data_IF_995117355629
#
_entry.id   IF_995117355629
#
_cell.length_a   1.000
_cell.length_b   1.000
_cell.length_c   1.000
_cell.angle_alpha   90.00
_cell.angle_beta   90.00
_cell.angle_gamma   90.00
#
_symmetry.space_group_name_H-M   'P 1'
#
loop_
_entity.id
_entity.type
_entity.pdbx_description
1 polymer ?
#
# COMPACT_ATOMS: atom_id res chain seq x y z
N UNK A 1 31.81 24.78 20.91
CA UNK A 1 31.24 25.36 19.32
C UNK A 1 30.32 24.53 18.73
N UNK A 2 29.50 25.07 18.66
CA UNK A 2 27.78 24.98 18.13
C UNK A 2 27.93 23.66 16.77
N UNK A 3 27.37 22.73 16.96
CA UNK A 3 26.41 23.10 15.87
C UNK A 3 25.08 21.39 15.41
N UNK A 4 23.94 21.81 15.53
CA UNK A 4 22.43 21.00 15.21
C UNK A 4 22.66 19.61 14.58
N UNK A 5 21.29 19.25 15.53
CA UNK A 5 20.58 18.63 15.05
C UNK A 5 20.20 17.88 13.30
N UNK A 6 20.10 16.62 13.93
CA UNK A 6 19.05 15.89 12.86
C UNK A 6 18.67 14.72 13.81
N UNK A 7 17.41 14.52 14.59
CA UNK A 7 16.58 13.33 14.65
C UNK A 7 16.17 13.10 13.08
N UNK A 8 17.15 11.83 12.38
CA UNK A 8 16.54 11.22 11.37
C UNK A 8 15.79 10.40 11.79
N UNK A 9 14.10 10.45 12.29
CA UNK A 9 13.12 9.22 12.83
C UNK A 9 13.16 8.21 11.24
N UNK A 10 14.03 7.20 10.84
CA UNK A 10 13.97 6.56 9.70
C UNK A 10 12.51 5.89 10.05
N UNK A 11 11.37 5.84 9.36
CA UNK A 11 10.27 4.66 9.30
C UNK A 11 10.61 3.00 9.27
N UNK A 12 10.85 2.13 9.71
CA UNK A 12 11.32 1.21 9.09
C UNK A 12 9.62 0.42 8.76
N UNK A 13 10.26 -0.70 7.78
CA UNK A 13 8.78 -1.39 6.95
C UNK A 13 7.91 -2.11 8.26
N UNK A 14 7.99 -2.68 8.88
CA UNK A 14 7.17 -2.66 9.44
C UNK A 14 6.72 -1.76 10.74
N UNK A 15 6.74 -0.47 11.11
CA UNK A 15 6.14 0.34 11.43
C UNK A 15 4.95 0.99 10.89
N UNK A 16 4.78 1.07 9.39
CA UNK A 16 4.22 0.78 8.39
C UNK A 16 3.05 -0.23 8.86
N UNK A 17 3.14 -1.50 8.48
CA UNK A 17 2.47 -3.09 9.10
C UNK A 17 2.09 -2.98 9.90
N UNK A 18 2.67 -1.81 11.35
CA UNK A 18 1.95 -2.09 12.54
C UNK A 18 0.83 -0.84 12.74
N UNK A 19 0.81 0.01 12.01
CA UNK A 19 0.18 1.02 11.76
C UNK A 19 -1.32 0.26 11.30
N UNK A 20 -1.12 -0.52 10.40
CA UNK A 20 -2.07 -0.93 9.07
C UNK A 20 -3.16 -1.82 9.97
N UNK A 21 -2.02 -3.19 11.20
CA UNK A 21 -2.78 -4.12 12.26
C UNK A 21 -3.96 -3.48 12.70
N UNK A 22 -3.87 -2.12 13.31
CA UNK A 22 -5.02 -1.41 14.56
C UNK A 22 -6.20 -1.49 13.28
N UNK A 23 -6.36 -1.21 12.40
CA UNK A 23 -7.26 -0.80 11.93
C UNK A 23 -8.12 -1.91 11.03
N UNK A 24 -7.65 -2.98 11.20
CA UNK A 24 -8.34 -3.92 10.41
C UNK A 24 -9.34 -4.92 11.57
N UNK A 25 -9.56 -4.45 12.35
CA UNK A 25 -10.80 -4.81 13.02
C UNK A 25 -12.22 -3.87 13.21
N UNK A 26 -12.38 -2.54 12.57
CA UNK A 26 -13.70 -2.02 12.15
C UNK A 26 -14.41 -2.68 10.89
N UNK A 27 -13.65 -3.46 10.32
CA UNK A 27 -13.90 -4.00 8.77
C UNK A 27 -15.24 -4.95 8.99
N UNK A 28 -15.32 -5.63 9.92
CA UNK A 28 -15.99 -6.60 10.20
C UNK A 28 -17.60 -7.42 10.82
N UNK A 29 -17.99 -5.61 10.80
CA UNK A 29 -19.45 -5.77 11.58
C UNK A 29 -20.23 -5.24 10.20
N UNK A 30 -21.32 -6.05 9.62
CA UNK A 30 -21.98 -5.43 8.89
C UNK A 30 -23.32 -4.74 9.64
N UNK A 31 -23.08 -3.79 9.84
CA UNK A 31 -24.04 -3.00 10.75
C UNK A 31 -24.92 -1.86 9.28
N UNK A 32 -26.30 -1.99 8.87
CA UNK A 32 -27.17 -1.65 8.23
C UNK A 32 -27.64 -0.23 8.51
N UNK A 33 -26.07 0.51 7.99
CA UNK A 33 -26.24 1.97 9.02
C UNK A 33 -27.61 2.48 7.81
N UNK A 34 -28.59 3.44 8.63
CA UNK A 34 -29.78 4.22 7.93
C UNK A 34 -28.88 5.65 7.73
N UNK A 35 -29.02 5.79 6.37
CA UNK A 35 -28.39 7.21 6.09
C UNK A 35 -28.91 8.56 6.63
N UNK A 36 -28.48 9.10 7.55
CA UNK A 36 -28.50 10.20 7.95
C UNK A 36 -29.64 10.91 7.41
N UNK A 37 -30.28 11.83 7.83
CA UNK A 37 -31.21 12.69 7.21
C UNK A 37 -30.46 14.06 7.47
N UNK A 38 -30.77 15.01 6.40
CA UNK A 38 -31.15 16.52 6.99
C UNK A 38 -31.58 17.30 8.39
N UNK A 39 -32.54 16.61 8.70
CA UNK A 39 -33.41 16.12 10.05
C UNK A 39 -32.42 15.88 10.95
N UNK A 40 -31.87 15.03 11.28
CA UNK A 40 -31.40 14.40 12.41
C UNK A 40 -30.10 15.02 12.36
N UNK A 41 -29.28 16.01 11.48
CA UNK A 41 -28.14 16.76 11.68
C UNK A 41 -28.68 17.67 12.28
N UNK A 42 -30.01 18.28 12.02
CA UNK A 42 -30.76 19.47 12.47
C UNK A 42 -30.80 19.17 14.15
N UNK A 43 -31.84 18.19 14.28
CA UNK A 43 -31.94 17.87 15.76
C UNK A 43 -30.63 17.93 16.61
N UNK A 44 -29.84 17.16 16.02
CA UNK A 44 -28.23 16.97 16.68
C UNK A 44 -27.96 17.91 17.23
N UNK A 45 -27.70 19.60 16.37
CA UNK A 45 -27.34 20.60 16.86
C UNK A 45 -28.07 21.93 17.40
N UNK A 46 -29.68 21.20 17.40
CA UNK A 46 -30.47 22.16 18.47
C UNK A 46 -31.17 23.18 17.22
N UNK A 47 -30.77 22.98 15.32
CA UNK A 47 -31.10 24.12 14.54
C UNK A 47 -32.13 23.64 13.51
N UNK A 48 -32.78 24.43 12.88
CA UNK A 48 -33.62 24.10 12.01
C UNK A 48 -33.48 23.38 10.77
N UNK A 49 -34.03 22.61 9.92
CA UNK A 49 -33.93 21.80 8.56
C UNK A 49 -33.29 22.64 7.81
N UNK A 50 -33.66 24.03 7.68
CA UNK A 50 -33.57 25.23 6.75
C UNK A 50 -32.35 25.70 7.07
N UNK A 51 -31.53 25.97 7.98
CA UNK A 51 -30.83 26.47 8.50
C UNK A 51 -29.09 25.22 8.21
N UNK A 52 -29.13 24.07 8.60
CA UNK A 52 -28.75 23.19 7.59
C UNK A 52 -28.68 23.14 6.38
N UNK A 53 -30.06 22.94 5.20
CA UNK A 53 -29.85 23.51 4.04
C UNK A 53 -29.07 24.67 3.34
N UNK A 54 -29.59 25.68 3.95
CA UNK A 54 -28.74 26.69 3.57
C UNK A 54 -27.10 26.82 3.84
N UNK A 55 -26.87 26.28 4.62
CA UNK A 55 -25.16 25.66 4.79
C UNK A 55 -25.14 24.29 3.63
N UNK A 56 -25.58 23.99 3.27
CA UNK A 56 -25.09 22.68 2.28
C UNK A 56 -25.75 23.29 0.86
N UNK A 57 -26.53 24.56 0.82
CA UNK A 57 -26.68 25.10 -0.24
C UNK A 57 -25.84 26.29 -0.93
N UNK A 58 -25.19 26.51 0.35
CA UNK A 58 -24.10 27.41 0.02
C UNK A 58 -24.42 28.91 0.03
N UNK A 59 -26.13 29.33 0.74
CA UNK A 59 -26.53 30.38 1.11
C UNK A 59 -25.44 31.42 2.00
N UNK A 60 -25.70 32.72 1.69
CA UNK A 60 -25.82 33.56 2.96
C UNK A 60 -26.61 33.67 4.08
N UNK A 61 -25.67 34.13 5.32
CA UNK A 61 -26.94 34.59 6.37
C UNK A 61 -26.80 33.36 7.43
N UNK A 62 -25.67 32.30 7.40
CA UNK A 62 -25.62 31.51 8.67
C UNK A 62 -23.62 31.93 9.00
N UNK A 63 -23.68 32.15 10.08
CA UNK A 63 -22.10 32.16 10.61
C UNK A 63 -20.87 30.90 10.33
N UNK A 64 -20.36 31.63 10.09
CA UNK A 64 -18.56 30.63 9.94
C UNK A 64 -19.01 29.82 10.90
N UNK A 65 -18.64 29.60 11.94
CA UNK A 65 -18.94 28.81 13.75
C UNK A 65 -20.14 28.00 13.26
N UNK A 66 -21.14 28.29 13.34
CA UNK A 66 -22.16 27.76 13.31
C UNK A 66 -22.58 26.48 11.76
N UNK A 67 -21.82 27.47 10.59
CA UNK A 67 -21.98 26.50 9.45
C UNK A 67 -20.26 25.03 9.47
N UNK A 68 -19.40 25.67 10.13
CA UNK A 68 -18.48 24.58 10.50
C UNK A 68 -18.80 23.56 11.50
N UNK A 69 -19.56 23.60 12.41
CA UNK A 69 -20.28 23.19 13.34
C UNK A 69 -21.22 21.83 12.95
N UNK A 70 -22.17 22.15 11.76
CA UNK A 70 -22.70 21.61 10.65
C UNK A 70 -22.10 20.48 10.12
N UNK A 71 -20.86 20.90 9.54
CA UNK A 71 -20.39 20.27 8.65
C UNK A 71 -19.48 19.21 9.52
N UNK A 72 -19.22 19.53 10.61
CA UNK A 72 -18.57 18.63 11.64
C UNK A 72 -19.53 17.48 12.12
N UNK A 73 -20.47 17.92 12.21
CA UNK A 73 -21.41 17.05 13.10
C UNK A 73 -21.87 16.17 11.70
N UNK A 74 -22.44 16.86 10.16
CA UNK A 74 -22.73 15.84 9.04
C UNK A 74 -21.70 14.72 9.29
N UNK A 75 -20.33 15.36 8.74
CA UNK A 75 -18.70 14.02 8.95
C UNK A 75 -19.20 13.14 9.74
N UNK A 76 -19.04 13.67 11.23
CA UNK A 76 -19.69 12.64 12.33
C UNK A 76 -20.67 11.46 12.23
N UNK A 77 -21.80 12.18 11.74
CA UNK A 77 -23.00 11.28 11.47
C UNK A 77 -22.89 10.16 10.01
N UNK A 78 -22.01 10.53 9.25
CA UNK A 78 -21.29 9.57 8.05
C UNK A 78 -22.21 10.13 6.71
N UNK A 79 -22.43 11.41 6.86
CA UNK A 79 -23.66 12.33 6.17
C UNK A 79 -22.59 12.72 4.86
N UNK A 80 -23.28 12.02 3.51
CA UNK A 80 -22.35 12.73 2.46
C UNK A 80 -22.63 13.85 2.27
N UNK A 81 -21.50 14.93 2.17
CA UNK A 81 -21.69 16.40 2.05
C UNK A 81 -21.84 16.88 0.14
N UNK A 82 -22.64 17.46 0.07
CA UNK A 82 -22.53 18.42 -1.71
C UNK A 82 -21.13 18.88 -1.89
N UNK A 83 -21.06 18.26 -2.87
CA UNK A 83 -20.12 18.85 -4.14
C UNK A 83 -19.45 20.47 -3.60
N UNK A 84 -18.24 20.82 -3.06
CA UNK A 84 -18.19 22.50 -2.80
C UNK A 84 -18.18 22.80 -1.41
N UNK A 85 -18.76 21.58 -0.45
CA UNK A 85 -18.67 22.21 1.02
C UNK A 85 -17.04 21.48 1.93
N UNK A 86 -16.24 22.14 1.88
CA UNK A 86 -15.49 21.47 2.24
C UNK A 86 -15.10 22.55 3.70
N UNK A 87 -14.62 22.11 4.58
CA UNK A 87 -14.42 22.60 6.27
C UNK A 87 -13.17 23.19 6.23
N UNK A 88 -12.78 23.88 6.44
CA UNK A 88 -10.97 24.04 6.61
C UNK A 88 -10.71 23.54 7.13
N UNK A 89 -10.52 22.70 8.07
CA UNK A 89 -10.29 21.40 9.00
C UNK A 89 -10.62 20.55 7.90
N UNK A 90 -10.68 20.25 7.15
CA UNK A 90 -10.30 18.34 6.32
C UNK A 90 -9.01 18.50 6.04
N UNK A 91 -8.07 17.82 6.44
CA UNK A 91 -6.78 17.23 6.00
C UNK A 91 -7.06 17.08 4.74
N UNK A 92 -5.38 17.74 3.96
CA UNK A 92 -5.82 17.39 2.27
C UNK A 92 -5.74 16.49 2.40
N UNK A 93 -6.36 15.62 0.86
CA UNK A 93 -6.25 14.26 0.55
C UNK A 93 -4.64 13.88 0.62
N UNK A 94 -4.30 13.19 1.34
CA UNK A 94 -2.93 12.79 1.52
C UNK A 94 -2.07 12.43 0.14
N UNK A 95 -1.25 12.59 0.08
CA UNK A 95 -0.69 12.84 -1.43
C UNK A 95 -0.69 11.24 -1.62
N UNK A 96 -1.38 10.53 -2.99
CA UNK A 96 -1.47 9.28 -2.86
C UNK A 96 0.03 8.30 -2.96
N UNK A 97 -0.05 7.07 -2.28
CA UNK A 97 1.14 6.19 -1.98
C UNK A 97 1.06 5.34 -2.96
N UNK A 98 2.18 5.35 -3.68
CA UNK A 98 2.68 4.33 -4.90
C UNK A 98 3.38 3.43 -4.97
N UNK A 99 3.22 2.24 -4.76
CA UNK A 99 4.36 1.30 -4.33
C UNK A 99 4.34 0.64 -6.30
N UNK A 100 5.57 0.56 -6.25
CA UNK A 100 5.76 -0.22 -7.38
C UNK A 100 5.59 -2.30 -7.31
N UNK A 101 5.47 -2.65 -8.51
CA UNK A 101 6.07 -4.14 -8.60
C UNK A 101 6.57 -4.34 -9.75
N UNK A 102 7.87 -4.67 -9.58
CA UNK A 102 8.98 -4.72 -10.67
C UNK A 102 9.27 -5.99 -10.47
N UNK A 103 8.68 -6.92 -11.93
CA UNK A 103 8.41 -7.89 -12.14
C UNK A 103 9.71 -8.43 -13.38
N UNK A 104 10.59 -9.34 -13.39
CA UNK A 104 11.24 -10.42 -14.26
C UNK A 104 9.99 -11.24 -15.03
N UNK A 105 9.63 -11.17 -15.94
CA UNK A 105 8.71 -12.31 -16.50
C UNK A 105 7.60 -13.11 -15.57
N UNK A 106 6.04 -12.09 -16.27
CA UNK A 106 4.92 -12.17 -15.41
C UNK A 106 4.45 -13.30 -16.03
N UNK A 107 4.70 -14.11 -16.77
CA UNK A 107 4.26 -15.60 -17.58
C UNK A 107 4.18 -16.46 -16.56
N UNK A 108 5.12 -16.49 -15.19
CA UNK A 108 5.92 -17.68 -15.00
C UNK A 108 5.02 -18.65 -14.33
N UNK A 109 4.19 -18.75 -13.66
CA UNK A 109 2.52 -19.35 -12.90
C UNK A 109 1.38 -18.95 -12.32
N UNK A 110 0.04 -19.30 -12.77
CA UNK A 110 -1.02 -18.88 -12.26
C UNK A 110 -0.60 -18.33 -10.44
N UNK A 111 0.20 -19.49 -9.69
CA UNK A 111 0.76 -19.03 -8.63
C UNK A 111 1.28 -17.26 -8.01
N UNK A 112 1.98 -17.13 -9.05
CA UNK A 112 2.49 -15.54 -9.21
C UNK A 112 1.05 -14.50 -9.12
N UNK A 113 0.62 -14.71 -10.29
CA UNK A 113 -0.90 -13.99 -10.53
C UNK A 113 -1.40 -13.57 -9.19
N UNK A 114 -1.72 -15.07 -8.85
CA UNK A 114 -2.68 -14.71 -7.17
C UNK A 114 -1.79 -14.04 -6.02
N UNK A 115 -0.89 -14.32 -5.76
CA UNK A 115 -0.15 -12.91 -5.43
C UNK A 115 0.05 -12.00 -5.45
N UNK A 116 -0.03 -11.30 -6.88
CA UNK A 116 0.00 -10.46 -6.75
C UNK A 116 -0.99 -9.28 -7.04
N UNK A 117 -2.27 -10.05 -7.21
CA UNK A 117 -3.88 -9.71 -7.56
C UNK A 117 -3.54 -9.78 -5.44
N UNK A 118 -3.81 -10.46 -4.95
CA UNK A 118 -3.64 -10.23 -3.11
C UNK A 118 -3.37 -9.12 -2.97
N UNK A 119 -1.74 -8.81 -3.34
CA UNK A 119 -0.62 -7.51 -2.82
C UNK A 119 -1.93 -6.66 -3.50
N UNK A 120 -2.13 -6.67 -4.11
CA UNK A 120 -2.95 -5.56 -5.26
C UNK A 120 -4.60 -4.82 -4.85
N UNK A 121 -5.39 -5.94 -3.94
CA UNK A 121 -6.59 -6.38 -3.15
C UNK A 121 -5.92 -5.41 -1.70
N UNK A 122 -4.93 -6.03 -1.37
CA UNK A 122 -4.58 -5.75 0.26
C UNK A 122 -4.45 -3.86 0.41
N UNK A 123 -3.13 -3.37 -1.16
CA UNK A 123 -2.67 -1.67 -1.09
C UNK A 123 -4.37 -1.20 -1.48
N UNK A 124 -4.69 -1.53 -2.19
CA UNK A 124 -6.13 -0.75 -2.10
C UNK A 124 -7.06 -0.48 -1.34
N UNK A 125 -6.98 -1.68 -0.16
CA UNK A 125 -7.74 -1.51 0.86
C UNK A 125 -7.28 -0.42 1.92
N UNK A 126 -5.65 -0.09 1.63
CA UNK A 126 -5.41 1.46 1.98
C UNK A 126 -5.20 2.45 1.53
N UNK A 127 -5.95 2.54 0.27
CA UNK A 127 -5.67 3.71 -0.38
C UNK A 127 -4.42 3.56 -0.97
N UNK A 128 -3.38 2.80 -1.41
CA UNK A 128 -2.17 2.89 -1.96
C UNK A 128 -2.30 2.10 -3.67
N UNK A 129 -1.83 2.91 -4.34
CA UNK A 129 -1.89 2.55 -5.85
C UNK A 129 -0.35 1.61 -6.15
N UNK A 130 -1.26 0.78 -6.77
CA UNK A 130 -0.22 -0.69 -7.29
C UNK A 130 0.38 -0.74 -8.61
N UNK A 131 1.83 0.36 -8.95
CA UNK A 131 2.03 0.64 -10.08
C UNK A 131 2.85 -0.96 -10.76
N UNK A 132 2.49 -1.49 -11.36
CA UNK A 132 2.89 -2.32 -12.08
C UNK A 132 4.01 -2.53 -13.00
N UNK A 133 5.46 -2.95 -12.71
CA UNK A 133 6.44 -2.44 -13.70
C UNK A 133 7.38 -4.02 -13.99
N UNK A 134 7.43 -3.84 -15.27
CA UNK A 134 7.92 -4.74 -16.00
C UNK A 134 9.57 -4.38 -15.99
N UNK A 135 10.52 -5.85 -15.74
CA UNK A 135 11.81 -5.45 -16.00
C UNK A 135 12.54 -6.59 -17.21
N UNK A 136 13.51 -6.28 -18.19
CA UNK A 136 13.93 -7.43 -19.09
C UNK A 136 14.64 -8.42 -17.79
N UNK A 137 14.91 -10.02 -18.59
CA UNK A 137 15.63 -10.79 -17.82
C UNK A 137 17.22 -10.77 -17.94
N UNK A 138 17.34 -9.97 -18.93
CA UNK A 138 18.66 -9.69 -18.67
C UNK A 138 18.74 -8.13 -19.54
N UNK A 139 20.13 -7.32 -18.46
CA UNK A 139 20.50 -6.04 -18.98
C UNK A 139 21.43 -5.90 -19.88
N UNK A 140 21.56 -5.11 -20.65
CA UNK A 140 22.82 -4.15 -21.20
C UNK A 140 23.78 -3.63 -19.96
N UNK A 141 24.78 -2.71 -20.12
CA UNK A 141 25.57 -2.23 -19.50
C UNK A 141 25.18 -0.74 -19.13
N UNK A 142 24.35 -0.53 -20.34
CA UNK A 142 23.75 0.83 -20.50
C UNK A 142 22.46 1.22 -20.13
N UNK A 143 21.92 -0.33 -19.59
CA UNK A 143 20.27 0.34 -19.02
C UNK A 143 20.42 1.08 -17.60
N UNK A 144 19.14 1.00 -17.81
CA UNK A 144 18.64 2.66 -16.85
C UNK A 144 17.07 2.01 -16.55
N UNK A 145 16.93 2.27 -15.30
CA UNK A 145 15.71 1.74 -14.63
C UNK A 145 14.50 2.36 -15.36
N UNK A 146 13.10 1.68 -15.19
CA UNK A 146 12.00 2.58 -15.91
C UNK A 146 11.90 3.62 -14.79
N UNK A 147 11.07 4.86 -15.57
CA UNK A 147 10.74 5.98 -15.09
C UNK A 147 9.91 5.73 -13.81
N UNK A 148 8.68 4.58 -13.57
CA UNK A 148 8.14 4.43 -12.81
C UNK A 148 8.84 4.04 -11.38
N UNK A 149 10.47 4.04 -11.15
CA UNK A 149 11.17 3.44 -10.35
C UNK A 149 11.91 4.72 -9.89
N UNK A 150 12.07 5.76 -10.95
CA UNK A 150 13.27 6.89 -10.77
C UNK A 150 12.77 7.64 -10.73
N UNK A 151 11.41 8.65 -10.42
CA UNK A 151 10.70 9.67 -10.62
C UNK A 151 10.35 10.35 -9.61
N UNK A 152 10.47 9.75 -8.60
CA UNK A 152 10.19 10.21 -7.40
C UNK A 152 9.24 10.02 -6.39
N UNK A 153 8.05 9.88 -7.66
CA UNK A 153 6.34 9.18 -7.37
C UNK A 153 6.39 8.04 -6.61
N UNK A 154 7.17 6.97 -6.49
CA UNK A 154 7.11 5.61 -6.05
C UNK A 154 7.67 5.94 -4.48
N UNK A 155 6.85 5.26 -3.49
CA UNK A 155 7.32 5.56 -2.14
C UNK A 155 7.70 4.10 -1.80
N UNK A 156 7.34 3.05 -2.48
CA UNK A 156 8.16 1.43 -2.16
C UNK A 156 8.17 0.68 -2.83
N UNK A 157 9.23 -0.38 -3.40
CA UNK A 157 9.06 -1.65 -4.60
C UNK A 157 9.42 -2.53 -3.94
N UNK A 158 8.23 -3.51 -4.54
CA UNK A 158 8.48 -5.23 -4.24
C UNK A 158 8.96 -5.54 -5.67
N UNK A 159 9.74 -6.21 -5.48
CA UNK A 159 10.75 -7.19 -6.17
C UNK A 159 10.69 -8.47 -6.51
N UNK A 160 10.04 -8.99 -7.96
CA UNK A 160 10.24 -10.17 -7.98
C UNK A 160 10.76 -11.08 -9.50
N UNK A 161 10.95 -12.35 -9.14
CA UNK A 161 11.53 -13.21 -9.97
C UNK A 161 12.69 -12.60 -10.56
N UNK A 162 13.49 -11.32 -10.13
CA UNK A 162 14.57 -10.81 -10.59
C UNK A 162 15.85 -11.81 -10.11
N UNK A 163 16.60 -12.22 -10.99
CA UNK A 163 17.63 -13.36 -10.91
C UNK A 163 18.96 -12.70 -11.84
N UNK A 164 19.09 -11.42 -12.42
CA UNK A 164 20.14 -10.44 -12.46
C UNK A 164 20.86 -10.26 -12.16
N UNK A 165 22.08 -10.72 -11.73
CA UNK A 165 23.13 -9.90 -10.87
C UNK A 165 23.00 -8.30 -10.76
N UNK A 166 23.33 -8.38 -12.17
CA UNK A 166 23.70 -6.62 -12.00
C UNK A 166 22.28 -5.47 -12.09
N UNK A 167 21.19 -6.35 -12.24
CA UNK A 167 19.86 -5.36 -12.39
C UNK A 167 19.41 -5.74 -10.82
N UNK A 168 19.68 -6.49 -9.87
CA UNK A 168 19.62 -6.41 -8.15
C UNK A 168 20.43 -5.78 -7.82
N UNK A 169 21.75 -5.26 -8.40
CA UNK A 169 22.54 -4.35 -7.57
C UNK A 169 21.93 -2.79 -7.98
N UNK A 170 21.30 -2.46 -9.05
CA UNK A 170 20.93 -1.40 -9.69
C UNK A 170 19.44 -1.22 -8.97
N UNK A 171 19.02 -2.17 -8.59
CA UNK A 171 17.39 -2.10 -7.93
C UNK A 171 17.97 -2.10 -6.32
N UNK A 172 18.85 -2.59 -5.38
CA UNK A 172 19.88 -2.25 -4.40
C UNK A 172 19.98 -0.63 -3.66
N UNK A 173 20.65 -0.13 -4.70
CA UNK A 173 21.42 1.31 -4.98
C UNK A 173 19.76 1.90 -5.00
N UNK A 174 18.57 1.90 -5.44
CA UNK A 174 17.67 2.58 -5.43
C UNK A 174 17.53 3.36 -3.80
N UNK A 175 17.65 4.47 -3.52
CA UNK A 175 17.23 5.16 -2.27
C UNK A 175 15.88 4.82 -1.63
N UNK A 176 14.55 4.41 -2.51
CA UNK A 176 13.79 4.16 -2.31
C UNK A 176 13.22 3.11 -1.03
N UNK A 177 12.36 2.94 -0.17
CA UNK A 177 12.20 1.50 0.60
C UNK A 177 11.89 0.15 -0.50
N UNK A 178 12.18 -0.95 -0.05
CA UNK A 178 12.37 -1.74 -1.17
C UNK A 178 11.93 -3.58 -0.48
N UNK A 179 11.65 -4.24 -0.94
CA UNK A 179 10.94 -5.81 -0.56
C UNK A 179 11.62 -6.45 -1.90
N UNK A 180 12.72 -7.61 -1.49
CA UNK A 180 13.07 -8.64 -2.49
C UNK A 180 11.75 -9.82 -2.16
N UNK A 181 10.75 -10.20 -3.00
CA UNK A 181 10.37 -11.44 -2.94
C UNK A 181 10.94 -12.55 -4.14
N UNK A 182 11.15 -13.42 -3.68
CA UNK A 182 11.81 -14.51 -4.77
C UNK A 182 13.04 -14.20 -5.76
N UNK A 183 13.94 -14.13 -5.32
CA UNK A 183 15.13 -13.64 -5.66
C UNK A 183 16.00 -14.39 -5.92
N UNK A 184 17.27 -14.46 -6.71
CA UNK A 184 18.50 -15.16 -6.92
C UNK A 184 19.44 -14.81 -5.51
N UNK A 185 20.23 -15.93 -4.59
CA UNK A 185 21.01 -15.86 -3.62
C UNK A 185 22.41 -15.60 -4.47
N UNK A 186 23.02 -14.73 -5.96
CA UNK A 186 23.38 -14.35 -6.40
C UNK A 186 24.29 -13.34 -5.48
N UNK A 187 23.37 -12.17 -5.45
CA UNK A 187 23.89 -11.04 -4.56
C UNK A 187 23.90 -11.55 -2.88
N UNK A 188 24.22 -11.40 -2.23
CA UNK A 188 24.09 -11.55 -0.72
C UNK A 188 23.11 -10.60 -0.02
N UNK A 189 22.20 -11.14 0.68
CA UNK A 189 20.99 -10.26 1.10
C UNK A 189 21.49 -8.92 2.01
N UNK A 190 22.87 -9.07 2.40
CA UNK A 190 22.86 -7.70 3.31
C UNK A 190 23.65 -6.71 1.82
N UNK A 191 24.33 -6.68 0.79
CA UNK A 191 23.99 -6.36 -0.73
C UNK A 191 22.82 -5.57 -0.89
N UNK A 192 21.67 -6.02 -0.76
CA UNK A 192 19.92 -5.94 -1.17
C UNK A 192 19.92 -4.34 -0.83
N UNK A 193 20.29 -4.27 0.47
CA UNK A 193 19.89 -2.52 1.03
C UNK A 193 18.00 -2.54 0.93
N UNK A 194 17.73 -3.55 1.30
CA UNK A 194 16.14 -3.90 1.25
C UNK A 194 15.98 -5.34 2.12
N UNK A 195 14.88 -5.61 2.41
CA UNK A 195 13.96 -6.56 3.33
C UNK A 195 13.98 -7.96 2.12
N UNK A 196 14.67 -9.29 2.43
CA UNK A 196 14.50 -10.13 1.87
C UNK A 196 13.23 -11.34 2.19
N UNK A 197 12.57 -11.55 1.07
CA UNK A 197 11.22 -13.04 1.61
C UNK A 197 11.57 -13.79 0.62
N UNK A 198 11.80 -14.82 1.57
CA UNK A 198 12.37 -16.41 0.79
C UNK A 198 10.67 -16.92 0.81
N UNK A 199 10.67 -18.15 -0.59
CA UNK A 199 9.09 -19.22 0.28
C UNK A 199 10.27 -20.40 0.79
N UNK A 200 9.57 -20.98 1.38
CA UNK A 200 10.16 -22.16 2.37
C UNK A 200 10.34 -23.22 1.40
N UNK A 201 10.97 -24.07 0.78
CA UNK A 201 10.37 -24.78 0.01
C UNK A 201 11.60 -26.39 0.41
N UNK A 202 12.72 -26.02 1.28
CA UNK A 202 13.59 -27.15 1.80
C UNK A 202 12.48 -28.63 2.29
N UNK A 203 11.94 -28.18 3.10
CA UNK A 203 11.03 -29.31 3.66
C UNK A 203 9.98 -30.41 3.17
N UNK A 204 9.39 -28.90 1.79
CA UNK A 204 8.42 -29.74 1.54
C UNK A 204 9.09 -30.59 -0.15
N UNK A 205 10.10 -30.34 -0.21
CA UNK A 205 11.48 -30.99 -1.54
C UNK A 205 11.78 -32.18 -0.93
N UNK A 206 12.29 -32.15 0.79
CA UNK A 206 12.72 -33.48 1.79
C UNK A 206 11.66 -34.10 1.85
N UNK A 207 10.06 -33.79 2.36
CA UNK A 207 9.28 -34.84 2.42
C UNK A 207 8.81 -35.99 1.25
N UNK A 208 9.16 -34.95 -0.24
CA UNK A 208 8.59 -35.25 -1.19
C UNK A 208 10.04 -36.49 -1.68
N UNK A 209 11.21 -36.22 -1.58
CA UNK A 209 11.89 -36.79 -2.00
C UNK A 209 11.91 -38.27 -0.60
N UNK A 210 12.07 -38.11 0.30
CA UNK A 210 11.81 -39.05 0.76
C UNK A 210 10.61 -40.06 0.81
N UNK A 211 9.63 -39.59 0.76
CA UNK A 211 8.21 -40.50 0.00
C UNK A 211 8.87 -41.63 -1.05
N UNK A 212 9.37 -40.23 -2.31
CA UNK A 212 10.06 -41.20 -3.18
C UNK A 212 10.98 -42.32 -3.17
N UNK A 213 11.80 -42.21 -2.71
CA UNK A 213 13.21 -43.42 -1.82
C UNK A 213 11.96 -44.21 -0.99
N UNK A 214 11.25 -43.83 -0.42
CA UNK A 214 10.39 -45.01 0.58
C UNK A 214 9.54 -46.02 -0.23
N UNK A 215 9.05 -45.45 -1.59
CA UNK A 215 8.54 -46.17 -2.69
C UNK A 215 9.94 -46.86 -3.69
N UNK A 216 10.78 -46.85 -3.22
CA UNK A 216 12.22 -47.39 -4.20
C UNK A 216 12.94 -46.84 -5.17
N UNK A 217 12.15 -45.79 -5.25
CA UNK A 217 12.58 -45.13 -6.36
C UNK A 217 14.14 -44.55 -6.37
N UNK A 218 15.06 -44.98 -7.06
CA UNK A 218 16.48 -45.10 -7.24
C UNK A 218 17.03 -43.67 -8.25
N UNK A 219 16.66 -42.96 -8.88
CA UNK A 219 17.06 -42.67 -10.39
C UNK A 219 16.15 -41.17 -10.03
N UNK A 220 16.62 -40.39 -10.24
CA UNK A 220 15.72 -38.81 -9.97
C UNK A 220 16.62 -37.86 -11.03
N UNK A 221 15.75 -37.16 -11.80
CA UNK A 221 15.76 -35.95 -12.41
C UNK A 221 15.32 -34.35 -12.01
N UNK A 222 15.78 -33.52 -12.43
CA UNK A 222 15.09 -32.16 -11.94
C UNK A 222 15.97 -31.31 -13.48
#
# INVERSE_FOLDING_TARGET
MNWYNTSNKRMRFNDIFSQLYIRTTACRLGVNMKKPTLQEIASALGVSRTTVWKVFSGQKGVSDDLRNRIIVKAQEMNYKLPEGIRSSQTPEPEPPVNIALAVCRPETSIFWMDIIHQIAKELSCHNVNLVYTYLPSFISWNYVLPASLTNGNTHGIIIMNVYNEELLRLLAACPIPKVFFDTATAVPAAELNGDLLLTENYTSISKITEHLIKKGRKSFGF
#
